data_IF_995672025277
#
_entry.id   IF_995672025277
#
_cell.length_a   1.000
_cell.length_b   1.000
_cell.length_c   1.000
_cell.angle_alpha   90.00
_cell.angle_beta   90.00
_cell.angle_gamma   90.00
#
_symmetry.space_group_name_H-M   'P 1'
#
loop_
_entity.id
_entity.type
_entity.pdbx_description
1 polymer ?
#
# COMPACT_ATOMS: atom_id res chain seq x y z
N UNK A 1 16.95 5.25 23.43
CA UNK A 1 15.79 5.00 22.57
C UNK A 1 15.66 6.15 21.35
N UNK A 2 16.37 5.95 20.43
CA UNK A 2 16.17 7.02 19.34
C UNK A 2 14.30 6.35 18.56
N UNK A 3 13.73 7.09 19.17
CA UNK A 3 12.21 7.01 18.11
C UNK A 3 12.04 7.28 17.11
N UNK A 4 12.80 5.94 16.27
CA UNK A 4 12.72 5.80 14.82
C UNK A 4 11.72 5.44 14.34
N UNK A 5 10.64 5.73 14.60
CA UNK A 5 9.60 5.24 14.25
C UNK A 5 9.39 6.75 12.99
N UNK A 6 8.80 6.59 11.83
CA UNK A 6 8.50 8.12 11.25
C UNK A 6 7.05 8.25 11.57
N UNK A 7 7.50 9.61 11.80
CA UNK A 7 6.32 10.66 11.83
C UNK A 7 4.89 10.35 10.96
N UNK A 8 4.09 11.23 11.04
CA UNK A 8 2.49 11.45 10.45
C UNK A 8 2.84 11.93 9.17
N UNK A 9 3.93 12.79 8.61
CA UNK A 9 4.61 13.34 7.29
C UNK A 9 5.25 12.34 6.43
N UNK A 10 5.84 11.64 7.21
CA UNK A 10 6.81 10.16 6.46
C UNK A 10 5.58 9.27 6.46
N UNK A 11 4.56 8.78 7.77
CA UNK A 11 3.40 7.85 7.17
C UNK A 11 2.35 7.96 6.05
N UNK A 12 2.34 9.36 5.96
CA UNK A 12 1.57 9.66 4.64
C UNK A 12 1.60 9.49 3.17
N UNK A 13 3.37 10.39 3.36
CA UNK A 13 4.35 9.59 1.99
C UNK A 13 4.20 8.62 1.62
N UNK A 14 4.68 7.60 2.32
CA UNK A 14 4.94 6.19 2.47
C UNK A 14 3.12 5.49 1.93
N UNK A 15 2.47 6.15 2.88
CA UNK A 15 1.24 5.56 2.14
C UNK A 15 0.59 6.42 0.84
N UNK A 16 0.89 7.16 0.26
CA UNK A 16 0.61 8.02 -1.00
C UNK A 16 1.34 7.17 -2.17
N UNK A 17 2.59 6.88 -1.55
CA UNK A 17 3.21 6.42 -2.39
C UNK A 17 3.24 4.81 -2.71
N UNK A 18 2.48 4.25 -1.59
CA UNK A 18 1.84 2.61 -2.48
C UNK A 18 0.78 2.89 -2.70
N UNK A 19 -0.33 3.58 -1.96
CA UNK A 19 -1.46 3.85 -3.35
C UNK A 19 -0.78 3.81 -4.48
N UNK A 20 0.01 5.03 -5.14
CA UNK A 20 0.14 5.06 -6.33
C UNK A 20 0.56 4.11 -7.08
N UNK A 21 1.57 3.28 -6.46
CA UNK A 21 2.40 1.89 -7.03
C UNK A 21 0.99 1.12 -7.43
N UNK A 22 0.42 0.82 -6.74
CA UNK A 22 -0.73 -0.29 -6.44
C UNK A 22 -2.10 0.13 -7.27
N UNK A 23 -2.16 1.63 -7.45
CA UNK A 23 -2.85 2.10 -8.55
C UNK A 23 -2.66 1.08 -10.13
N UNK A 24 -1.50 1.78 -10.44
CA UNK A 24 -0.51 1.65 -11.40
C UNK A 24 -0.60 0.13 -11.78
N UNK A 25 -0.26 -0.44 -10.82
CA UNK A 25 -0.39 -2.24 -10.87
C UNK A 25 -1.71 -2.99 -10.72
N UNK A 26 -2.31 -2.19 -10.33
CA UNK A 26 -3.74 -2.71 -10.46
C UNK A 26 -4.35 -2.25 -12.07
N UNK A 27 -4.06 -1.07 -12.54
CA UNK A 27 -4.43 -0.97 -14.28
C UNK A 27 -3.53 -1.60 -15.25
N UNK A 28 -2.28 -2.09 -14.95
CA UNK A 28 -2.28 -2.58 -15.90
C UNK A 28 -2.01 -4.28 -15.67
N UNK A 29 -2.12 -5.09 -14.65
CA UNK A 29 -2.39 -6.30 -14.30
C UNK A 29 -3.31 -6.60 -13.04
N UNK A 30 -4.31 -5.70 -12.96
CA UNK A 30 -5.51 -5.78 -12.10
C UNK A 30 -7.03 -5.96 -13.12
N UNK A 31 -7.88 -6.38 -12.38
CA UNK A 31 -9.66 -7.11 -12.82
C UNK A 31 -9.47 -6.07 -14.48
N UNK A 32 -9.31 -7.10 -15.22
CA UNK A 32 -10.70 -7.45 -16.62
C UNK A 32 -9.69 -6.81 -17.88
N UNK A 33 -8.20 -7.27 -17.68
CA UNK A 33 -7.49 -6.84 -18.78
C UNK A 33 -6.20 -8.39 -18.89
N UNK A 34 -6.38 -9.54 -18.42
CA UNK A 34 -5.88 -10.69 -18.54
C UNK A 34 -6.37 -11.51 -19.07
N UNK A 35 -6.49 -12.81 -20.66
CA UNK A 35 -6.84 -13.36 -20.91
C UNK A 35 -7.04 -14.66 -19.49
N UNK A 36 -8.87 -14.77 -19.78
CA UNK A 36 -9.47 -15.65 -18.73
C UNK A 36 -9.20 -16.24 -17.28
N UNK A 37 -8.08 -16.40 -16.95
CA UNK A 37 -7.81 -16.34 -15.30
C UNK A 37 -6.94 -15.46 -14.23
N UNK A 38 -6.00 -14.76 -15.17
CA UNK A 38 -5.74 -13.70 -14.37
C UNK A 38 -6.37 -12.70 -13.74
N UNK A 39 -7.25 -12.10 -14.05
CA UNK A 39 -8.22 -11.37 -13.62
C UNK A 39 -9.00 -11.29 -12.63
N UNK A 40 -9.31 -12.43 -11.70
CA UNK A 40 -9.88 -12.61 -10.42
C UNK A 40 -8.97 -13.10 -9.58
N UNK A 41 -7.91 -13.64 -10.09
CA UNK A 41 -6.52 -14.27 -9.05
C UNK A 41 -6.05 -13.36 -8.26
N UNK A 42 -4.69 -12.49 -9.60
CA UNK A 42 -3.99 -11.68 -9.43
C UNK A 42 -4.28 -9.96 -8.86
N UNK A 43 -5.63 -9.83 -9.02
CA UNK A 43 -6.08 -8.54 -8.62
C UNK A 43 -6.26 -8.35 -7.17
N UNK A 44 -6.83 -9.92 -6.51
CA UNK A 44 -6.94 -10.36 -5.04
C UNK A 44 -5.81 -10.37 -4.58
N UNK A 45 -4.79 -10.64 -4.77
CA UNK A 45 -3.58 -11.14 -4.49
C UNK A 45 -2.66 -9.91 -3.81
N UNK A 46 -2.69 -8.69 -5.30
CA UNK A 46 -2.58 -7.92 -5.12
C UNK A 46 -3.21 -6.52 -3.93
N UNK A 47 -4.10 -6.88 -4.00
CA UNK A 47 -5.09 -6.09 -3.22
C UNK A 47 -4.34 -6.76 -1.58
N UNK A 48 -4.62 -7.84 -1.22
CA UNK A 48 -4.18 -8.43 -0.05
C UNK A 48 -3.00 -8.12 0.26
N UNK A 49 -2.20 -8.00 -0.86
CA UNK A 49 -0.50 -7.63 -0.18
C UNK A 49 -0.53 -5.53 -0.26
N UNK A 50 -1.38 -4.88 -0.89
CA UNK A 50 -1.44 -3.87 -0.09
C UNK A 50 -2.14 -3.69 1.37
N UNK A 51 -3.31 -4.18 1.02
CA UNK A 51 -3.66 -4.12 2.99
C UNK A 51 -2.86 -4.26 3.99
N UNK A 52 -1.84 -5.55 3.70
CA UNK A 52 -0.94 -5.76 4.70
C UNK A 52 0.05 -4.72 4.95
N UNK A 53 0.80 -4.28 3.29
CA UNK A 53 1.46 -3.41 3.41
C UNK A 53 1.07 -1.76 4.53
N UNK A 54 0.10 -1.80 3.83
CA UNK A 54 -1.17 -0.45 4.11
C UNK A 54 -1.24 -0.26 5.85
N UNK A 55 -1.51 -1.89 6.25
CA UNK A 55 -1.62 -1.88 7.81
C UNK A 55 -0.78 -1.68 8.53
N UNK A 56 0.92 -2.18 7.80
CA UNK A 56 1.91 -1.86 8.46
C UNK A 56 2.37 -0.42 8.85
N UNK A 57 1.88 0.85 7.51
CA UNK A 57 2.58 1.76 8.06
C UNK A 57 1.30 2.74 8.72
N UNK A 58 -0.11 1.94 9.12
CA UNK A 58 -0.82 2.41 10.20
C UNK A 58 -0.90 2.53 11.26
N UNK A 59 0.19 1.16 11.70
CA UNK A 59 0.60 0.54 12.76
C UNK A 59 1.77 1.06 13.42
N UNK A 60 2.82 1.49 12.35
CA UNK A 60 4.11 1.74 12.58
C UNK A 60 4.46 3.09 12.57
N UNK A 61 3.53 3.82 12.49
CA UNK A 61 4.05 5.60 12.46
C UNK A 61 3.00 6.04 13.52
N UNK A 62 4.03 7.47 14.27
CA UNK A 62 3.54 7.64 15.36
C UNK A 62 2.47 9.39 14.77
N UNK A 63 1.21 8.90 14.29
CA UNK A 63 -0.02 10.10 14.15
C UNK A 63 0.29 11.34 14.91
N UNK A 64 0.36 11.14 16.19
CA UNK A 64 0.70 12.14 17.20
C UNK A 64 1.39 12.72 17.09
N UNK A 65 2.61 12.67 16.41
CA UNK A 65 4.45 13.15 16.10
C UNK A 65 4.24 13.62 14.52
N UNK A 66 4.25 14.96 14.23
CA UNK A 66 4.40 15.47 12.94
C UNK A 66 5.43 14.99 12.02
N UNK A 67 6.76 15.19 13.16
CA UNK A 67 8.39 15.27 12.59
C UNK A 67 8.91 13.63 12.85
#
# INVERSE_FOLDING_TARGET
MNDDRPGCLAGLLQFFLLNTVFDWLQERFGFGRGCSCTGCGCGVILMLVWAVIACGILTGVDWTRFF
#
